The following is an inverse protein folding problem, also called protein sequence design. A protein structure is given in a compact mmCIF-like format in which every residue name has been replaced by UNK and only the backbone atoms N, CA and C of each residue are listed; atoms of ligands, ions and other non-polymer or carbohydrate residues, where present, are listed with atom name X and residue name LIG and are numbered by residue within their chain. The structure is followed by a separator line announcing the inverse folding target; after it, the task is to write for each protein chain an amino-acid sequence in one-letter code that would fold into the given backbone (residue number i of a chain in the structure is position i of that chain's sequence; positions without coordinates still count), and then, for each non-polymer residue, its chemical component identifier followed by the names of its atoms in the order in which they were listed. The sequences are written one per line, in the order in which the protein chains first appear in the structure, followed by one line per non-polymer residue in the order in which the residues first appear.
data_IF_051727008126
#
_entry.id   IF_051727008126
#
_cell.length_a   1.000
_cell.length_b   1.000
_cell.length_c   1.000
_cell.angle_alpha   90.00
_cell.angle_beta   90.00
_cell.angle_gamma   90.00
#
_symmetry.space_group_name_H-M   'P 1'
#
loop_
_entity.id
_entity.type
_entity.pdbx_description
1 polymer ?
#
# COMPACT_ATOMS: atom_id res chain seq x y z
N UNK A 1 6.17 20.24 0.08
CA UNK A 1 7.11 19.40 1.04
C UNK A 1 7.95 17.85 -0.24
N UNK A 2 8.84 18.38 -1.12
CA UNK A 2 9.66 16.88 -1.29
C UNK A 2 9.87 16.08 -0.85
N UNK A 3 9.79 14.69 -0.74
CA UNK A 3 10.01 13.25 0.03
C UNK A 3 11.70 13.54 -0.75
N UNK A 4 12.54 13.44 0.33
CA UNK A 4 14.09 12.59 0.13
C UNK A 4 13.86 11.59 -0.94
N UNK A 5 15.09 10.81 -1.71
CA UNK A 5 15.52 9.50 -2.02
C UNK A 5 15.15 8.63 -1.04
N UNK A 6 15.51 9.05 0.03
CA UNK A 6 15.84 7.79 1.42
C UNK A 6 14.66 7.67 2.40
N UNK A 7 13.55 8.86 2.30
CA UNK A 7 12.41 8.59 2.61
C UNK A 7 11.33 8.08 2.19
N UNK A 8 11.80 8.35 0.51
CA UNK A 8 10.88 7.73 -0.75
C UNK A 8 10.86 6.17 -0.40
N UNK A 9 12.52 5.37 -0.22
CA UNK A 9 12.71 4.08 -0.41
C UNK A 9 12.02 3.90 1.06
N UNK A 10 12.54 4.42 2.34
CA UNK A 10 11.77 3.68 3.80
C UNK A 10 10.12 3.65 4.05
N UNK A 11 9.73 4.62 2.93
CA UNK A 11 8.27 4.63 2.64
C UNK A 11 7.51 3.36 1.95
N UNK A 12 8.43 2.83 0.74
CA UNK A 12 8.15 1.69 0.46
C UNK A 12 8.56 0.40 1.13
N UNK A 13 9.68 0.43 1.79
CA UNK A 13 9.82 -0.36 2.43
C UNK A 13 8.55 -0.66 3.66
N UNK A 14 8.10 0.16 4.70
CA UNK A 14 7.05 0.03 5.06
C UNK A 14 5.79 -0.81 4.22
N UNK A 15 5.79 0.16 3.39
CA UNK A 15 4.66 -0.35 2.12
C UNK A 15 4.45 -1.72 2.08
N UNK A 16 5.85 -1.85 1.59
CA UNK A 16 5.89 -3.36 0.94
C UNK A 16 5.96 -5.11 2.44
N UNK A 17 6.61 -4.43 3.42
CA UNK A 17 6.48 -5.12 4.89
C UNK A 17 4.87 -5.14 4.88
N UNK A 18 3.80 -3.94 5.04
CA UNK A 18 2.67 -4.00 5.63
C UNK A 18 1.78 -4.78 4.59
N UNK A 19 1.95 -5.11 2.95
CA UNK A 19 1.68 -5.68 2.40
C UNK A 19 1.57 -7.42 2.36
N UNK A 20 2.75 -7.76 3.05
CA UNK A 20 3.29 -9.01 3.05
C UNK A 20 2.47 -9.41 4.60
N UNK A 21 2.17 -8.93 5.64
CA UNK A 21 1.91 -9.29 6.67
C UNK A 21 0.32 -8.98 6.65
N UNK A 22 -0.20 -8.00 5.46
CA UNK A 22 -1.75 -8.37 5.63
C UNK A 22 -2.16 -9.66 4.86
N UNK A 23 -0.85 -10.09 3.84
CA UNK A 23 -1.01 -11.34 2.93
C UNK A 23 -1.05 -12.45 3.85
N UNK A 24 -0.13 -12.70 5.02
CA UNK A 24 0.22 -13.26 5.81
C UNK A 24 -0.32 -13.79 6.37
N UNK A 25 -1.77 -12.50 7.21
CA UNK A 25 -2.71 -12.84 8.25
C UNK A 25 -4.22 -13.30 7.90
N UNK A 26 -4.27 -13.51 6.96
CA UNK A 26 -5.90 -14.13 6.47
C UNK A 26 -6.75 -13.18 6.85
N UNK A 27 -6.80 -12.31 8.03
CA UNK A 27 -7.96 -11.57 8.31
C UNK A 27 -8.37 -10.39 7.54
N UNK A 28 -7.53 -9.83 6.31
CA UNK A 28 -7.95 -8.98 5.24
C UNK A 28 -8.09 -9.32 4.22
N UNK A 29 -8.64 -10.85 3.79
CA UNK A 29 -9.20 -11.21 2.26
C UNK A 29 -9.92 -10.02 2.21
N UNK A 30 -8.88 -9.34 0.81
CA UNK A 30 -10.01 -8.58 -0.22
C UNK A 30 -11.10 -7.83 0.86
N UNK A 31 -10.41 -6.58 1.48
CA UNK A 31 -11.66 -5.51 2.27
C UNK A 31 -11.93 -4.62 0.84
N UNK A 32 -12.78 -4.69 -0.18
CA UNK A 32 -13.06 -3.47 -0.44
C UNK A 32 -12.75 -2.41 0.04
N UNK A 33 -11.24 -1.63 0.03
CA UNK A 33 -11.47 -0.33 0.71
C UNK A 33 -12.54 0.72 -0.35
N UNK A 34 -13.72 1.09 0.17
CA UNK A 34 -14.09 2.34 -0.63
C UNK A 34 -13.42 3.36 -0.47
N UNK A 35 -11.97 3.75 -1.39
CA UNK A 35 -11.56 4.86 -1.86
C UNK A 35 -12.68 5.79 -2.47
N UNK A 36 -13.04 6.72 -1.46
CA UNK A 36 -13.93 8.59 -1.54
C UNK A 36 -15.09 8.24 -3.14
N UNK A 37 -14.68 7.41 -3.72
CA UNK A 37 -15.41 7.56 -4.97
C UNK A 37 -14.97 6.16 -6.34
N UNK A 38 -14.24 4.91 -5.32
CA UNK A 38 -14.08 3.87 -6.32
C UNK A 38 -13.54 2.29 -5.19
N UNK A 39 -14.49 1.49 -5.65
CA UNK A 39 -14.12 0.35 -4.91
C UNK A 39 -13.00 -0.20 -5.79
N UNK A 40 -11.49 -0.44 -4.58
CA UNK A 40 -10.11 -1.26 -5.33
C UNK A 40 -9.74 -2.21 -3.84
N UNK A 41 -8.97 -3.26 -4.54
CA UNK A 41 -8.89 -4.05 -3.96
C UNK A 41 -7.52 -3.45 -3.09
N UNK A 42 -7.32 -3.65 -2.00
CA UNK A 42 -6.09 -3.06 -0.75
C UNK A 42 -4.69 -3.34 -1.38
N UNK A 43 -4.54 -4.39 -2.07
CA UNK A 43 -3.56 -4.27 -2.55
C UNK A 43 -3.03 -3.58 -3.79
N UNK A 44 -3.98 -3.49 -4.66
CA UNK A 44 -3.91 -2.55 -6.24
C UNK A 44 -3.69 -1.14 -5.25
N UNK A 45 -4.11 -0.61 -4.72
CA UNK A 45 -3.78 0.68 -3.83
C UNK A 45 -2.66 1.26 -3.61
N UNK A 46 -1.78 0.14 -2.67
CA UNK A 46 -0.54 -0.10 -2.09
C UNK A 46 0.55 0.01 -2.82
N UNK A 47 0.00 -0.98 -4.08
CA UNK A 47 0.97 -1.05 -5.21
C UNK A 47 0.83 0.27 -6.08
N UNK A 48 -0.17 1.14 -6.62
CA UNK A 48 -0.12 2.34 -6.91
C UNK A 48 0.57 3.21 -6.05
N UNK A 49 0.77 3.14 -4.93
CA UNK A 49 1.46 4.14 -3.83
C UNK A 49 2.96 3.90 -4.44
N UNK A 50 3.21 2.40 -4.24
CA UNK A 50 4.64 2.04 -4.30
C UNK A 50 5.03 2.86 -5.91
N UNK A 51 4.39 2.31 -6.60
CA UNK A 51 4.52 2.86 -8.04
C UNK A 51 4.79 4.45 -8.43
N UNK A 52 3.91 5.25 -7.75
CA UNK A 52 4.00 6.69 -8.16
C UNK A 52 4.93 7.24 -6.68
N UNK A 53 5.89 6.70 -6.12
CA UNK A 53 6.38 6.91 -5.02
C UNK A 53 8.47 7.05 -5.96
#
# INVERSE_FOLDING_TARGET
MNLTKKEKELIKQVLKQHLKEVEATEKIPNQNIQLLSTEMKYEDFIKSIINKL
#
